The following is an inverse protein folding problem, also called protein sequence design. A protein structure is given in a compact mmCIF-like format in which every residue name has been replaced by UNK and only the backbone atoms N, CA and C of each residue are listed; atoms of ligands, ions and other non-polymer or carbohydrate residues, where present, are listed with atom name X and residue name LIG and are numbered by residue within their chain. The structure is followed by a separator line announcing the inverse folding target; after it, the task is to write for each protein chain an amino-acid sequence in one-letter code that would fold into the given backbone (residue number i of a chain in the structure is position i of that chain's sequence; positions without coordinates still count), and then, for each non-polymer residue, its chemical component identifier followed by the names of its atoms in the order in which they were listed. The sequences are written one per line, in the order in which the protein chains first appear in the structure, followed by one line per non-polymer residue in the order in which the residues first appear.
data_IF_211314898137
#
_entry.id   IF_211314898137
#
_cell.length_a   1.000
_cell.length_b   1.000
_cell.length_c   1.000
_cell.angle_alpha   90.00
_cell.angle_beta   90.00
_cell.angle_gamma   90.00
#
_symmetry.space_group_name_H-M   'P 1'
#
loop_
_entity.id
_entity.type
_entity.pdbx_description
1 polymer ?
#
# COMPACT_ATOMS: atom_id res chain seq x y z
N UNK A 1 -16.24 65.05 -63.35
CA UNK A 1 -15.40 63.89 -62.41
C UNK A 1 -15.88 62.87 -62.96
N UNK A 2 -14.86 62.24 -62.99
CA UNK A 2 -14.82 61.06 -63.13
C UNK A 2 -13.92 59.81 -61.84
N UNK A 3 -14.27 59.38 -61.16
CA UNK A 3 -13.84 58.56 -59.72
C UNK A 3 -13.13 57.56 -60.94
N UNK A 4 -11.89 57.88 -60.58
CA UNK A 4 -11.00 56.14 -60.98
C UNK A 4 -11.02 54.88 -60.04
N UNK A 5 -12.33 54.48 -60.35
CA UNK A 5 -12.15 52.88 -59.22
C UNK A 5 -10.64 51.89 -59.87
N UNK A 6 -10.01 52.19 -58.77
CA UNK A 6 -8.92 51.17 -58.37
C UNK A 6 -9.50 50.05 -59.20
N UNK A 7 -9.42 49.04 -60.07
CA UNK A 7 -9.11 47.93 -60.40
C UNK A 7 -8.42 47.37 -59.33
N UNK A 8 -8.95 46.21 -58.35
CA UNK A 8 -8.48 45.40 -57.27
C UNK A 8 -7.56 44.62 -58.37
N UNK A 9 -5.85 44.09 -58.20
CA UNK A 9 -5.92 43.42 -59.23
C UNK A 9 -5.97 41.42 -58.95
N UNK A 10 -6.48 41.07 -59.80
CA UNK A 10 -6.44 39.47 -59.26
C UNK A 10 -5.80 39.15 -58.32
N UNK A 11 -4.40 38.86 -58.37
CA UNK A 11 -3.36 39.02 -57.50
C UNK A 11 -4.02 38.90 -56.06
N UNK A 12 -3.77 40.76 -55.41
CA UNK A 12 -4.39 41.19 -54.61
C UNK A 12 -5.62 40.37 -54.10
N UNK A 13 -6.70 40.22 -54.88
CA UNK A 13 -7.82 39.45 -53.97
C UNK A 13 -7.72 38.03 -53.79
N UNK A 14 -6.60 37.31 -54.52
CA UNK A 14 -5.85 35.43 -54.28
C UNK A 14 -5.54 36.06 -53.17
N UNK A 15 -4.40 36.74 -52.90
CA UNK A 15 -4.04 37.26 -51.44
C UNK A 15 -4.66 37.88 -50.08
N UNK A 16 -5.44 38.05 -50.36
CA UNK A 16 -6.59 38.78 -49.54
C UNK A 16 -7.37 37.00 -48.87
N UNK A 17 -7.51 36.00 -49.72
CA UNK A 17 -8.53 35.04 -49.90
C UNK A 17 -7.41 34.27 -49.17
N UNK A 18 -6.07 34.30 -49.40
CA UNK A 18 -5.07 33.22 -48.85
C UNK A 18 -5.59 33.48 -47.42
N UNK A 19 -4.93 34.93 -47.16
CA UNK A 19 -4.49 35.77 -45.87
C UNK A 19 -5.81 35.16 -44.65
N UNK A 20 -7.00 35.44 -45.41
CA UNK A 20 -8.23 35.27 -44.68
C UNK A 20 -8.49 33.55 -44.22
N UNK A 21 -7.71 32.59 -45.19
CA UNK A 21 -7.75 31.34 -45.23
C UNK A 21 -6.89 30.67 -44.19
N UNK A 22 -5.65 31.60 -44.19
CA UNK A 22 -4.11 30.94 -43.63
C UNK A 22 -5.11 31.91 -41.56
N UNK A 23 -5.45 32.81 -41.86
CA UNK A 23 -6.06 33.68 -40.21
C UNK A 23 -6.62 32.43 -40.07
N UNK A 24 -7.96 32.28 -40.50
CA UNK A 24 -9.22 31.13 -40.33
C UNK A 24 -8.07 30.29 -39.20
N UNK A 25 -7.57 28.96 -40.20
CA UNK A 25 -6.94 28.37 -40.18
C UNK A 25 -5.74 28.08 -38.56
N UNK A 26 -4.87 28.96 -38.46
CA UNK A 26 -4.30 29.74 -37.50
C UNK A 26 -5.40 29.88 -36.09
N UNK A 27 -6.26 30.68 -36.41
CA UNK A 27 -7.46 30.69 -35.28
C UNK A 27 -7.76 29.90 -34.92
N UNK A 28 -8.08 29.23 -35.71
CA UNK A 28 -9.06 27.70 -35.20
C UNK A 28 -8.16 26.80 -34.82
N UNK A 29 -6.98 26.58 -34.96
CA UNK A 29 -5.73 25.69 -34.17
C UNK A 29 -5.95 26.34 -33.25
N UNK A 30 -5.48 27.67 -32.98
CA UNK A 30 -5.27 27.98 -31.54
C UNK A 30 -6.23 28.16 -30.50
N UNK A 31 -7.54 28.48 -31.20
CA UNK A 31 -8.79 28.11 -30.12
C UNK A 31 -8.99 26.35 -30.03
N UNK A 32 -8.41 26.02 -30.66
CA UNK A 32 -8.45 24.60 -30.42
C UNK A 32 -7.83 23.87 -29.14
N UNK A 33 -6.42 24.16 -29.78
CA UNK A 33 -5.28 23.83 -28.41
C UNK A 33 -5.26 24.84 -27.08
N UNK A 34 -6.29 26.14 -26.97
CA UNK A 34 -6.56 26.58 -26.09
C UNK A 34 -7.87 26.47 -25.31
N UNK A 35 -8.79 25.77 -25.59
CA UNK A 35 -9.79 25.48 -25.46
C UNK A 35 -10.66 24.32 -25.18
N UNK A 36 -9.79 23.22 -25.74
CA UNK A 36 -9.54 21.63 -25.16
C UNK A 36 -8.34 21.22 -24.83
N UNK A 37 -8.41 20.97 -23.70
CA UNK A 37 -7.63 20.46 -23.01
C UNK A 37 -7.17 19.12 -23.28
N UNK A 38 -5.68 19.06 -23.82
CA UNK A 38 -5.53 17.59 -24.21
C UNK A 38 -6.25 16.55 -23.28
N UNK A 39 -6.64 15.81 -24.01
CA UNK A 39 -7.36 14.43 -23.68
C UNK A 39 -6.22 13.49 -22.87
N UNK A 40 -6.39 13.78 -21.31
CA UNK A 40 -5.24 13.00 -20.89
C UNK A 40 -5.26 11.58 -20.81
N UNK A 41 -4.41 10.81 -21.59
CA UNK A 41 -4.27 9.72 -22.37
C UNK A 41 -3.21 8.55 -21.37
N UNK A 42 -2.82 9.13 -20.45
CA UNK A 42 -2.49 8.35 -19.00
C UNK A 42 -3.71 7.85 -18.35
N UNK A 43 -3.19 6.17 -18.85
CA UNK A 43 -4.13 5.37 -18.16
C UNK A 43 -4.39 5.31 -16.40
N UNK A 44 -5.11 5.47 -15.92
CA UNK A 44 -5.10 5.55 -14.61
C UNK A 44 -4.24 4.45 -14.16
N UNK A 45 -3.52 4.63 -12.55
CA UNK A 45 -2.60 3.36 -12.46
C UNK A 45 -3.61 2.68 -12.09
N UNK A 46 -3.16 1.41 -12.25
CA UNK A 46 -3.73 0.01 -11.62
C UNK A 46 -4.11 0.24 -9.76
N UNK A 47 -5.34 -0.07 -9.18
CA UNK A 47 -5.04 -0.02 -7.84
C UNK A 47 -4.11 -0.26 -6.64
N UNK A 48 -3.67 -0.55 -5.77
CA UNK A 48 -2.71 -1.17 -5.62
C UNK A 48 -2.11 -0.06 -4.02
N UNK A 49 -1.08 -0.42 -3.38
CA UNK A 49 -0.28 0.54 -2.36
C UNK A 49 1.24 0.08 -2.75
N UNK A 50 2.02 1.32 -2.40
CA UNK A 50 3.42 1.54 -2.88
C UNK A 50 4.00 1.96 -1.57
N UNK A 51 5.43 0.81 -1.22
CA UNK A 51 6.29 1.32 0.17
C UNK A 51 7.33 2.21 -0.99
N UNK A 52 7.57 2.90 0.12
CA UNK A 52 9.44 3.64 -0.31
C UNK A 52 10.31 3.15 0.81
N UNK A 53 10.69 2.26 -0.19
CA UNK A 53 11.81 1.42 0.66
C UNK A 53 13.35 2.30 0.19
N UNK A 54 14.31 2.10 1.05
CA UNK A 54 15.67 2.69 1.42
C UNK A 54 16.47 2.40 0.15
N UNK A 55 15.75 1.84 -0.93
CA UNK A 55 16.79 1.65 -2.17
C UNK A 55 15.54 2.06 -3.31
N UNK A 56 14.42 2.43 -3.39
CA UNK A 56 13.58 2.87 -4.23
C UNK A 56 11.79 2.14 -3.87
N UNK A 57 11.33 2.36 -4.69
CA UNK A 57 9.11 2.34 -4.37
C UNK A 57 9.83 0.80 -4.93
N UNK A 58 8.67 -0.48 -3.76
CA UNK A 58 7.79 -0.87 -4.34
C UNK A 58 6.89 -0.90 -4.54
N UNK A 59 6.12 -1.48 -5.40
CA UNK A 59 4.62 -1.66 -5.81
C UNK A 59 4.01 -2.98 -5.49
N UNK A 60 2.82 -2.90 -4.35
CA UNK A 60 2.27 -4.19 -3.94
C UNK A 60 0.24 -4.38 -4.61
N UNK A 61 -0.55 -5.10 -4.68
CA UNK A 61 -1.56 -5.07 -4.89
C UNK A 61 -2.13 -4.87 -3.67
N UNK A 62 -3.46 -4.61 -3.28
CA UNK A 62 -3.90 -4.30 -1.82
C UNK A 62 -4.33 -5.58 -0.84
N UNK A 63 -4.38 -7.08 -1.56
CA UNK A 63 -4.70 -8.11 -0.55
C UNK A 63 -2.87 -8.05 -0.24
N UNK A 64 -2.07 -7.87 -1.51
CA UNK A 64 -0.81 -8.12 -0.46
C UNK A 64 -0.27 -7.14 0.50
N UNK A 65 -0.67 -6.09 0.00
CA UNK A 65 -0.35 -4.71 1.34
C UNK A 65 -1.14 -5.07 2.71
N UNK A 66 -2.38 -5.24 3.02
CA UNK A 66 -3.21 -6.08 3.71
C UNK A 66 -2.59 -7.31 4.34
N UNK A 67 -2.47 -8.25 4.10
CA UNK A 67 -1.88 -9.14 4.45
C UNK A 67 -0.14 -8.94 5.00
N UNK A 68 0.25 -8.04 4.50
CA UNK A 68 1.53 -7.89 5.09
C UNK A 68 1.75 -6.98 6.15
N UNK A 69 1.19 -5.90 6.40
CA UNK A 69 0.86 -5.00 7.44
C UNK A 69 0.37 -5.71 8.63
N UNK A 70 -0.74 -6.93 8.47
CA UNK A 70 -0.84 -7.91 9.28
C UNK A 70 0.13 -8.51 9.52
N UNK A 71 0.83 -9.56 9.19
CA UNK A 71 1.82 -10.39 9.01
C UNK A 71 3.12 -9.77 9.78
N UNK A 72 3.21 -8.48 9.76
CA UNK A 72 4.28 -7.43 10.30
C UNK A 72 3.66 -7.01 11.80
N UNK A 73 2.48 -7.08 11.75
CA UNK A 73 1.83 -6.09 12.89
C UNK A 73 1.46 -7.24 14.05
N UNK A 74 1.43 -8.26 13.75
CA UNK A 74 0.88 -9.81 14.73
C UNK A 74 2.30 -9.80 15.66
N UNK A 75 3.30 -9.50 14.91
CA UNK A 75 4.74 -9.75 15.89
C UNK A 75 4.92 -8.74 16.77
N UNK A 76 4.31 -7.36 16.38
CA UNK A 76 4.06 -6.24 18.04
C UNK A 76 3.93 -6.89 19.26
N UNK A 77 2.39 -7.34 18.88
CA UNK A 77 1.75 -8.41 20.26
C UNK A 77 2.67 -8.76 21.14
N UNK A 78 3.77 -9.56 20.58
CA UNK A 78 4.87 -10.57 21.06
C UNK A 78 6.03 -10.14 21.06
N UNK A 79 6.40 -8.77 21.41
CA UNK A 79 7.57 -8.25 21.42
C UNK A 79 8.73 -8.30 21.13
N UNK A 80 8.38 -9.37 19.43
CA UNK A 80 9.54 -10.04 18.65
C UNK A 80 9.96 -8.41 17.54
N UNK A 81 11.67 -9.39 17.53
CA UNK A 81 12.49 -8.34 16.55
C UNK A 81 12.31 -8.10 15.22
N UNK A 82 12.69 -7.08 14.80
CA UNK A 82 12.65 -7.04 12.79
C UNK A 82 13.29 -8.04 12.36
N UNK A 83 14.10 -9.14 13.05
CA UNK A 83 14.64 -10.76 12.41
C UNK A 83 13.13 -11.68 12.22
N UNK A 84 12.55 -11.64 13.18
CA UNK A 84 11.35 -12.14 13.37
C UNK A 84 10.63 -12.06 11.88
N UNK A 85 10.14 -10.81 11.83
CA UNK A 85 9.21 -10.23 11.17
C UNK A 85 10.01 -10.72 9.04
N UNK A 86 10.97 -10.24 9.04
CA UNK A 86 12.10 -10.56 8.09
C UNK A 86 12.14 -12.13 7.47
N UNK A 87 11.95 -13.16 8.58
CA UNK A 87 11.93 -14.37 8.77
C UNK A 87 10.37 -14.66 7.57
N UNK A 88 9.40 -14.18 8.74
CA UNK A 88 7.92 -14.56 8.15
C UNK A 88 7.75 -13.95 7.16
N UNK A 89 7.97 -12.58 6.19
CA UNK A 89 7.70 -12.13 5.03
C UNK A 89 8.37 -12.92 4.19
N UNK A 90 10.19 -13.31 4.55
CA UNK A 90 10.41 -14.39 3.69
C UNK A 90 10.07 -15.81 3.06
N UNK A 91 9.09 -16.10 4.24
CA UNK A 91 8.46 -16.77 4.34
C UNK A 91 7.08 -17.30 3.54
N UNK A 92 6.57 -16.11 3.33
CA UNK A 92 5.10 -15.73 3.00
C UNK A 92 5.31 -15.23 1.69
N UNK A 93 6.11 -14.85 1.29
CA UNK A 93 6.67 -14.75 -0.14
C UNK A 93 7.06 -16.24 -0.90
N UNK A 94 7.60 -16.72 -0.41
CA UNK A 94 8.13 -18.19 -1.10
C UNK A 94 6.66 -18.98 -1.45
N UNK A 95 6.05 -18.97 -0.11
CA UNK A 95 4.94 -19.64 0.20
C UNK A 95 3.40 -19.23 -0.97
N UNK A 96 3.21 -17.52 -0.60
CA UNK A 96 2.11 -17.66 -1.17
C UNK A 96 2.05 -16.51 -2.08
N UNK A 97 3.39 -15.44 -1.51
CA UNK A 97 3.04 -14.34 -2.20
C UNK A 97 2.57 -13.28 -1.66
N UNK A 98 2.13 -13.18 -0.79
CA UNK A 98 1.34 -12.78 0.82
C UNK A 98 -0.23 -12.95 0.08
N UNK A 99 -0.64 -13.66 -0.89
CA UNK A 99 -2.25 -13.99 -0.98
C UNK A 99 -2.78 -15.31 -0.19
N UNK A 100 -3.94 -14.48 0.55
CA UNK A 100 -4.07 -15.41 1.72
C UNK A 100 -4.96 -16.75 0.68
N UNK A 101 -4.25 -18.03 0.11
CA UNK A 101 -4.96 -18.68 -0.06
C UNK A 101 -5.62 -19.87 0.00
N UNK A 102 -6.61 -20.75 -0.58
CA UNK A 102 -7.60 -21.64 -0.13
C UNK A 102 -6.83 -23.18 -0.79
N UNK A 103 -5.53 -23.00 -1.61
CA UNK A 103 -4.87 -24.05 -1.91
C UNK A 103 -3.29 -24.16 -1.67
N UNK A 104 -2.97 -25.32 -2.08
CA UNK A 104 -1.73 -25.47 -1.94
C UNK A 104 -1.53 -26.99 -2.17
N UNK A 105 0.02 -27.25 -1.85
CA UNK A 105 0.63 -28.64 -1.99
C UNK A 105 -0.39 -29.48 -1.16
N UNK A 106 -1.03 -30.72 -1.13
CA UNK A 106 -1.76 -31.30 -0.30
C UNK A 106 -3.09 -30.51 0.71
N UNK A 107 -3.02 -30.60 1.97
CA UNK A 107 -4.20 -29.63 2.51
C UNK A 107 -3.50 -28.34 3.04
N UNK A 108 -2.64 -27.73 2.27
CA UNK A 108 -1.60 -26.51 2.51
C UNK A 108 -2.39 -25.27 2.38
N UNK A 109 -3.23 -24.88 3.44
CA UNK A 109 -3.95 -23.46 3.50
C UNK A 109 -3.22 -21.61 3.82
N UNK A 110 -3.53 -20.85 3.31
CA UNK A 110 -3.50 -19.26 3.82
C UNK A 110 -1.87 -19.25 3.50
N UNK A 111 -1.56 -17.78 3.67
CA UNK A 111 -0.45 -16.70 3.85
C UNK A 111 1.12 -17.90 4.06
N UNK A 112 1.24 -18.54 4.95
CA UNK A 112 2.04 -19.47 5.07
C UNK A 112 2.15 -21.07 4.65
N UNK A 113 1.44 -21.56 3.99
CA UNK A 113 0.88 -22.72 3.32
C UNK A 113 0.97 -24.01 4.37
N UNK A 114 0.04 -23.26 5.73
CA UNK A 114 0.21 -23.88 6.54
C UNK A 114 -0.78 -25.04 6.92
N UNK A 115 -0.25 -26.57 7.46
CA UNK A 115 -1.10 -27.52 6.79
C UNK A 115 -1.93 -28.04 8.57
N UNK A 116 -3.17 -28.30 8.26
CA UNK A 116 -4.23 -28.58 9.56
C UNK A 116 -3.59 -30.39 9.74
N UNK A 117 -3.68 -31.06 8.99
CA UNK A 117 -2.90 -32.44 9.11
C UNK A 117 -1.76 -32.75 9.53
N UNK A 118 -0.87 -31.48 10.19
CA UNK A 118 0.27 -31.02 10.29
C UNK A 118 0.01 -30.55 11.97
N UNK A 119 -0.76 -30.20 12.42
CA UNK A 119 -1.60 -29.82 13.41
C UNK A 119 -0.99 -28.42 14.00
N UNK A 120 -1.11 -27.82 12.59
CA UNK A 120 -0.99 -26.04 12.46
C UNK A 120 -1.90 -25.24 12.96
N UNK A 121 -3.32 -26.09 12.65
CA UNK A 121 -5.13 -25.09 13.79
C UNK A 121 -5.98 -26.04 12.31
N UNK A 122 -7.18 -25.62 12.57
CA UNK A 122 -8.34 -26.05 11.61
C UNK A 122 -7.96 -25.33 10.75
N UNK A 123 -8.59 -25.67 9.03
CA UNK A 123 -8.67 -25.16 8.06
C UNK A 123 -8.99 -23.30 8.22
N UNK A 124 -10.28 -22.99 9.07
CA UNK A 124 -11.02 -21.64 9.01
C UNK A 124 -9.71 -21.13 10.16
N UNK A 125 -9.08 -21.67 10.82
CA UNK A 125 -7.80 -20.61 11.68
C UNK A 125 -7.03 -20.68 10.94
N UNK A 126 -5.99 -21.69 10.23
CA UNK A 126 -5.57 -21.39 9.23
C UNK A 126 -5.48 -20.38 8.13
N UNK A 127 -6.57 -20.56 7.77
CA UNK A 127 -7.15 -19.09 6.76
C UNK A 127 -7.21 -18.07 7.52
N UNK A 128 -7.06 -17.57 9.23
CA UNK A 128 -6.83 -16.42 9.25
C UNK A 128 -5.63 -15.67 9.33
N UNK A 129 -5.24 -14.75 8.19
CA UNK A 129 -4.11 -14.11 8.75
C UNK A 129 -3.24 -13.79 9.74
N UNK A 130 -4.38 -13.53 11.63
CA UNK A 130 -3.70 -13.30 12.23
C UNK A 130 -3.49 -14.81 13.05
N UNK A 131 -4.17 -15.36 13.01
CA UNK A 131 -3.79 -16.66 13.59
C UNK A 131 -2.79 -17.57 12.98
N UNK A 132 -2.53 -17.14 11.64
CA UNK A 132 -1.87 -18.19 11.14
C UNK A 132 -0.40 -17.92 11.37
N UNK A 133 -0.26 -16.16 11.26
CA UNK A 133 1.29 -15.27 11.54
C UNK A 133 1.61 -15.47 13.17
N UNK A 134 0.41 -15.92 13.96
CA UNK A 134 0.23 -16.07 15.51
C UNK A 134 1.00 -17.82 15.55
N UNK A 135 0.47 -18.26 15.13
CA UNK A 135 1.65 -20.12 15.02
C UNK A 135 2.29 -19.65 14.68
N UNK A 136 2.72 -19.35 13.08
CA UNK A 136 4.06 -18.78 12.58
C UNK A 136 5.04 -18.95 13.74
N UNK A 137 5.36 -17.70 14.09
CA UNK A 137 5.50 -16.73 15.43
C UNK A 137 6.15 -17.57 16.81
N UNK A 138 4.81 -18.50 17.30
CA UNK A 138 5.07 -19.23 18.01
C UNK A 138 5.75 -20.68 18.15
N UNK A 139 6.14 -20.87 16.53
CA UNK A 139 7.21 -22.06 15.91
C UNK A 139 8.30 -21.63 15.84
N UNK A 140 8.22 -19.94 15.42
CA UNK A 140 9.66 -19.59 15.56
C UNK A 140 10.39 -19.61 17.40
N UNK A 141 9.84 -18.95 17.83
CA UNK A 141 10.90 -18.91 19.16
C UNK A 141 10.90 -20.22 20.07
N UNK A 142 10.55 -20.93 19.44
CA UNK A 142 10.45 -22.34 20.48
C UNK A 142 12.00 -23.32 19.94
N UNK A 143 12.39 -22.35 18.66
CA UNK A 143 13.47 -23.11 17.86
C UNK A 143 14.98 -21.71 19.16
N UNK A 144 15.92 -22.98 18.94
CA UNK A 144 17.27 -22.01 20.00
C UNK A 144 18.12 -21.17 18.71
N UNK A 145 18.62 -20.15 19.73
CA UNK A 145 19.07 -19.14 18.59
C UNK A 145 18.76 -18.75 16.82
N UNK A 146 17.22 -18.91 16.62
CA UNK A 146 17.12 -18.18 15.66
C UNK A 146 16.93 -16.82 15.07
N UNK A 147 17.25 -16.08 15.64
CA UNK A 147 17.31 -14.44 15.44
C UNK A 147 18.85 -14.52 15.22
N UNK A 148 20.02 -15.07 15.32
CA UNK A 148 21.16 -15.43 14.58
C UNK A 148 21.38 -16.48 13.17
N UNK A 149 20.73 -17.26 13.01
CA UNK A 149 19.98 -17.87 11.84
C UNK A 149 19.93 -16.99 10.80
N UNK A 150 20.72 -17.58 9.44
CA UNK A 150 20.18 -17.40 8.25
C UNK A 150 18.72 -17.54 7.81
N UNK A 151 18.16 -16.32 7.56
CA UNK A 151 16.59 -16.35 6.94
C UNK A 151 16.01 -17.29 6.65
N UNK A 152 16.90 -18.13 5.54
CA UNK A 152 16.30 -19.34 4.79
C UNK A 152 16.45 -20.73 5.84
N UNK A 153 17.05 -20.30 6.78
CA UNK A 153 17.05 -21.61 7.95
C UNK A 153 16.13 -21.52 8.64
N UNK A 154 15.80 -20.54 9.37
CA UNK A 154 15.21 -20.12 10.12
C UNK A 154 13.96 -20.49 9.42
N UNK A 155 13.28 -20.30 8.22
CA UNK A 155 12.15 -20.52 7.70
C UNK A 155 11.95 -21.73 7.07
N UNK A 156 12.85 -22.37 6.67
CA UNK A 156 12.54 -24.00 6.70
C UNK A 156 12.23 -24.64 7.52
N UNK A 157 13.62 -24.20 8.94
CA UNK A 157 12.82 -25.25 10.06
C UNK A 157 11.64 -24.86 10.95
N UNK A 158 11.43 -23.56 10.59
CA UNK A 158 9.32 -23.58 11.09
C UNK A 158 8.53 -24.03 10.25
N UNK A 159 8.89 -23.91 8.89
CA UNK A 159 7.87 -24.82 7.79
C UNK A 159 8.20 -26.66 7.57
N UNK A 160 8.83 -26.56 8.21
CA UNK A 160 10.08 -28.20 8.00
C UNK A 160 9.70 -28.32 6.42
N UNK A 161 10.55 -27.63 5.84
CA UNK A 161 10.23 -27.75 3.99
C UNK A 161 11.83 -27.86 3.39
N UNK A 162 11.64 -28.62 2.44
CA UNK A 162 13.19 -29.26 1.84
C UNK A 162 13.37 -28.48 0.71
N UNK A 163 13.40 -26.92 0.70
CA UNK A 163 13.13 -26.38 -0.21
C UNK A 163 14.68 -25.65 -0.09
N UNK A 164 15.39 -26.04 0.16
CA UNK A 164 17.21 -25.43 0.30
C UNK A 164 16.89 -23.87 0.54
N UNK A 165 17.43 -23.37 -0.45
CA UNK A 165 17.87 -21.84 -0.89
C UNK A 165 16.32 -21.02 -1.44
N UNK A 166 15.70 -21.25 -1.09
CA UNK A 166 14.44 -21.04 -2.01
C UNK A 166 14.20 -19.72 -1.12
N UNK A 167 14.13 -19.22 -0.03
CA UNK A 167 13.52 -18.46 1.01
C UNK A 167 14.94 -17.30 0.17
N UNK A 168 16.54 -17.59 0.38
CA UNK A 168 17.01 -16.44 0.13
C UNK A 168 16.67 -15.51 -0.75
N UNK A 169 15.96 -16.14 -1.76
CA UNK A 169 15.99 -14.69 -2.67
C UNK A 169 15.18 -13.48 -2.29
N UNK A 170 14.05 -14.00 -1.17
CA UNK A 170 13.11 -12.86 -1.06
C UNK A 170 13.46 -11.98 0.54
N UNK A 171 15.05 -12.53 0.99
CA UNK A 171 15.51 -11.98 2.59
C UNK A 171 15.67 -10.66 2.11
N UNK A 172 16.53 -9.73 1.14
CA UNK A 172 16.91 -8.62 1.50
C UNK A 172 15.40 -7.50 1.07
N UNK A 173 14.37 -7.93 0.26
CA UNK A 173 13.58 -7.56 0.09
C UNK A 173 12.30 -7.71 1.27
N UNK A 174 12.35 -8.45 2.01
CA UNK A 174 11.70 -8.88 2.98
C UNK A 174 12.46 -7.97 4.68
N UNK A 175 13.56 -7.95 4.36
CA UNK A 175 14.32 -6.78 5.76
C UNK A 175 13.92 -5.74 5.48
N UNK A 176 13.59 -4.81 4.10
CA UNK A 176 13.30 -3.52 3.93
C UNK A 176 11.86 -3.08 3.76
N UNK A 177 10.96 -4.24 3.61
CA UNK A 177 9.53 -4.06 3.86
C UNK A 177 9.48 -4.19 5.50
N UNK A 178 10.10 -5.29 6.25
CA UNK A 178 9.90 -5.26 7.74
C UNK A 178 10.52 -4.13 8.46
N UNK A 179 11.59 -3.38 8.14
CA UNK A 179 11.61 -1.76 8.67
C UNK A 179 10.54 -0.92 8.36
N UNK A 180 10.36 -0.78 7.22
CA UNK A 180 9.06 0.42 6.52
C UNK A 180 8.14 -0.28 6.59
N UNK A 181 7.37 -1.00 6.69
CA UNK A 181 5.99 -1.42 7.10
C UNK A 181 6.42 -1.07 9.40
N UNK A 182 7.39 -1.52 9.72
CA UNK A 182 7.77 -1.45 11.29
C UNK A 182 7.10 0.60 11.84
N UNK A 183 7.49 1.04 10.90
CA UNK A 183 7.35 2.42 11.00
C UNK A 183 8.32 3.21 11.49
N UNK A 184 9.51 2.78 11.78
CA UNK A 184 10.72 3.51 12.10
C UNK A 184 11.01 4.59 11.34
N UNK A 185 10.47 5.11 10.11
CA UNK A 185 10.84 6.31 9.07
C UNK A 185 9.19 6.92 9.03
N UNK A 186 8.53 6.76 9.65
CA UNK A 186 7.53 7.34 9.46
C UNK A 186 6.39 6.59 8.52
N UNK A 187 5.58 7.50 7.66
CA UNK A 187 4.14 7.13 7.05
C UNK A 187 4.91 6.50 5.48
N UNK A 188 5.71 5.33 5.12
CA UNK A 188 6.17 4.82 4.07
C UNK A 188 5.73 4.03 3.07
N UNK A 189 4.20 4.16 3.23
CA UNK A 189 3.05 3.45 2.67
C UNK A 189 2.07 4.18 2.25
N UNK A 190 1.67 4.16 1.17
CA UNK A 190 0.19 4.48 0.73
C UNK A 190 -0.37 3.42 -0.32
N UNK A 191 -1.75 3.84 -0.42
CA UNK A 191 -2.46 3.27 -1.33
C UNK A 191 -3.10 4.29 -1.86
N UNK A 192 -3.98 3.74 -3.01
CA UNK A 192 -4.74 4.38 -4.23
C UNK A 192 -5.73 3.35 -4.58
N UNK A 193 -7.10 4.22 -4.86
CA UNK A 193 -7.89 3.16 -5.43
C UNK A 193 -8.79 3.34 -7.09
N UNK A 194 -9.90 2.83 -7.55
CA UNK A 194 -10.16 3.62 -8.53
C UNK A 194 -10.86 4.41 -8.32
N UNK A 195 -11.98 5.24 -8.85
CA UNK A 195 -12.61 6.47 -9.10
C UNK A 195 -13.77 6.32 -8.23
N UNK A 196 -14.47 5.39 -8.58
CA UNK A 196 -15.82 5.06 -7.94
C UNK A 196 -15.32 4.42 -6.20
N UNK A 197 -14.30 3.49 -5.98
CA UNK A 197 -14.46 3.02 -4.72
C UNK A 197 -13.88 4.50 -3.55
N UNK A 198 -12.89 5.72 -4.30
CA UNK A 198 -12.85 6.89 -3.72
C UNK A 198 -13.73 7.63 -3.51
N UNK A 199 -14.93 7.30 -4.55
CA UNK A 199 -16.05 7.98 -4.24
C UNK A 199 -17.01 7.60 -3.22
N UNK A 200 -17.20 6.53 -2.85
CA UNK A 200 -17.42 6.09 -2.41
C UNK A 200 -17.07 5.88 -0.67
N UNK A 201 -15.82 6.02 -0.55
CA UNK A 201 -14.73 5.97 0.83
C UNK A 201 -15.14 7.58 1.04
N UNK A 202 -15.19 8.59 0.19
CA UNK A 202 -15.40 9.77 0.30
C UNK A 202 -16.82 10.29 1.23
N UNK A 203 -17.59 9.24 0.80
CA UNK A 203 -19.32 9.89 1.40
C UNK A 203 -19.67 8.86 1.63
N UNK A 204 -19.16 7.85 2.06
CA UNK A 204 -19.75 6.64 3.14
C UNK A 204 -19.51 6.89 4.40
N UNK A 205 -20.14 5.99 5.24
CA UNK A 205 -20.19 5.97 6.93
C UNK A 205 -18.51 4.76 7.28
N UNK A 206 -17.67 5.15 7.89
CA UNK A 206 -16.17 4.48 8.02
C UNK A 206 -16.41 3.70 9.11
N UNK A 207 -16.32 2.33 9.54
CA UNK A 207 -16.14 1.57 10.86
C UNK A 207 -14.85 1.71 11.65
N UNK A 208 -14.75 2.77 12.07
CA UNK A 208 -13.54 3.12 13.04
C UNK A 208 -13.55 2.11 13.96
N UNK A 209 -14.49 1.61 14.88
CA UNK A 209 -14.58 0.87 15.48
C UNK A 209 -13.78 -0.69 15.45
N UNK A 210 -14.64 -0.97 14.22
CA UNK A 210 -14.28 -2.43 13.43
C UNK A 210 -12.93 -2.03 13.35
N UNK A 211 -12.33 -1.32 12.80
CA UNK A 211 -10.51 -0.97 12.43
C UNK A 211 -10.33 -0.96 13.72
N UNK A 212 -10.45 -0.58 14.76
CA UNK A 212 -10.12 -0.54 16.04
C UNK A 212 -9.69 -1.50 17.01
N UNK A 213 -11.16 -1.98 16.55
CA UNK A 213 -10.65 -3.90 17.30
C UNK A 213 -9.97 -4.87 16.39
N UNK A 214 -10.08 -5.10 14.79
CA UNK A 214 -9.08 -5.13 14.54
C UNK A 214 -7.46 -5.38 14.40
N UNK A 215 -7.38 -3.38 14.63
CA UNK A 215 -5.68 -2.99 14.94
C UNK A 215 -5.34 -3.71 16.51
N UNK A 216 -7.05 -3.70 17.50
CA UNK A 216 -6.20 -4.27 18.65
C UNK A 216 -5.78 -5.76 18.64
N UNK A 217 -7.20 -6.68 17.86
CA UNK A 217 -6.10 -8.04 17.79
C UNK A 217 -4.81 -8.13 16.99
N UNK A 218 -4.80 -7.56 15.86
CA UNK A 218 -3.67 -7.48 15.17
C UNK A 218 -2.11 -7.37 16.04
N UNK A 219 -2.01 -5.84 16.55
CA UNK A 219 -0.98 -5.46 17.22
C UNK A 219 -1.08 -5.82 18.98
N UNK A 220 -1.98 -6.47 19.52
CA UNK A 220 -1.83 -6.83 20.76
C UNK A 220 -2.25 -5.62 21.67
N UNK A 221 -2.25 -4.48 21.66
CA UNK A 221 -2.63 -2.89 21.68
C UNK A 221 -3.70 -2.69 21.71
N UNK A 222 -4.94 -1.84 22.45
CA UNK A 222 -5.38 -0.83 21.85
C UNK A 222 -5.13 0.53 21.28
N UNK A 223 -5.39 0.54 19.70
CA UNK A 223 -4.94 2.00 19.19
C UNK A 223 -5.48 3.27 20.49
N UNK A 224 -6.48 3.28 21.07
CA UNK A 224 -6.87 4.37 21.78
C UNK A 224 -5.98 4.21 23.15
N UNK A 225 -4.79 3.19 23.41
CA UNK A 225 -4.15 3.46 24.78
C UNK A 225 -2.75 3.85 24.12
N UNK A 226 -2.44 4.60 22.42
CA UNK A 226 -1.29 5.51 22.10
C UNK A 226 -1.38 6.87 22.72
N UNK A 227 -0.19 7.35 22.89
CA UNK A 227 1.57 6.94 22.59
C UNK A 227 1.11 5.73 24.03
N UNK A 228 2.42 4.80 23.33
CA UNK A 228 2.54 3.41 24.85
C UNK A 228 4.08 4.18 25.33
N UNK A 229 4.06 4.11 26.83
CA UNK A 229 5.67 4.55 27.36
C UNK A 229 6.92 3.91 27.27
N UNK A 230 6.87 2.48 26.41
CA UNK A 230 8.19 2.06 26.04
C UNK A 230 7.79 2.10 24.54
N UNK A 231 8.97 2.46 23.45
CA UNK A 231 9.14 1.66 22.32
C UNK A 231 9.33 0.64 22.23
N UNK A 232 8.57 -0.16 21.04
CA UNK A 232 9.14 -1.37 20.46
C UNK A 232 10.52 -1.64 20.20
N UNK A 233 11.10 -2.61 19.97
CA UNK A 233 11.63 -2.99 19.71
C UNK A 233 12.52 -3.12 18.22
N UNK A 234 11.14 -2.98 17.60
CA UNK A 234 11.01 -3.45 16.06
C UNK A 234 10.91 -2.05 15.27
N UNK A 235 10.40 -0.99 15.73
CA UNK A 235 10.14 0.36 15.20
C UNK A 235 9.13 1.10 16.25
N UNK A 236 7.78 1.87 15.02
CA UNK A 236 6.99 2.47 16.00
C UNK A 236 5.64 2.00 16.04
N UNK A 237 5.10 1.93 17.00
CA UNK A 237 3.61 0.75 17.14
C UNK A 237 2.42 2.00 16.32
N UNK A 238 2.35 3.22 16.28
CA UNK A 238 1.68 4.16 16.05
C UNK A 238 1.63 4.46 14.41
N UNK A 239 2.82 4.36 13.99
CA UNK A 239 3.25 4.27 12.41
C UNK A 239 2.74 2.54 11.96
N UNK A 240 3.01 1.96 12.62
CA UNK A 240 2.39 0.59 12.17
C UNK A 240 1.39 0.20 11.75
N UNK A 241 0.21 0.83 12.98
CA UNK A 241 -1.23 0.86 13.02
C UNK A 241 -1.41 1.92 12.18
N UNK A 242 -0.91 2.97 11.89
CA UNK A 242 -1.73 3.98 10.16
C UNK A 242 -1.39 3.52 9.40
N UNK A 243 0.28 2.67 9.22
CA UNK A 243 -0.13 2.21 7.61
C UNK A 243 -0.93 0.77 7.56
N UNK A 244 -1.25 -0.26 8.87
CA UNK A 244 -2.13 -0.93 8.74
C UNK A 244 -3.99 -0.18 8.14
N UNK A 245 -4.09 0.62 8.41
CA UNK A 245 -5.34 1.49 9.05
C UNK A 245 -5.28 1.46 7.38
N UNK A 246 -4.44 2.56 6.48
CA UNK A 246 -3.94 2.43 4.98
C UNK A 246 -4.22 1.21 4.31
N UNK A 247 -3.63 0.42 4.88
CA UNK A 247 -4.03 -1.22 4.13
C UNK A 247 -5.71 -1.36 4.10
N UNK A 248 -6.06 -1.28 4.89
CA UNK A 248 -7.38 -1.79 5.16
C UNK A 248 -8.12 -0.36 5.00
N UNK A 249 -8.13 -0.02 4.26
CA UNK A 249 -8.73 1.38 4.01
C UNK A 249 -10.13 0.68 3.44
N UNK A 250 -10.32 0.28 2.65
CA UNK A 250 -11.74 -0.01 1.87
C UNK A 250 -12.26 -1.30 2.64
N UNK A 251 -11.90 -1.89 3.43
CA UNK A 251 -12.59 -3.02 4.55
C UNK A 251 -13.50 -2.06 5.57
N UNK A 252 -12.86 -1.06 6.14
CA UNK A 252 -13.47 -0.31 7.18
C UNK A 252 -14.32 0.90 6.52
N UNK A 253 -14.07 0.48 5.65
CA UNK A 253 -14.46 2.41 5.01
C UNK A 253 -13.88 4.03 5.09
N UNK A 254 -12.63 3.63 5.30
CA UNK A 254 -12.47 4.56 5.73
C UNK A 254 -11.29 5.38 4.60
N UNK A 255 -11.98 7.14 4.90
CA UNK A 255 -11.03 8.12 3.83
C UNK A 255 -9.93 8.82 4.24
N UNK A 256 -9.44 8.71 5.43
CA UNK A 256 -8.23 9.48 5.51
C UNK A 256 -7.64 8.22 6.85
N UNK A 257 -6.30 8.56 6.93
CA UNK A 257 -5.27 8.44 8.79
C UNK A 257 -4.90 8.89 8.90
N UNK A 258 -4.24 9.80 10.23
CA UNK A 258 -4.01 10.75 10.62
C UNK A 258 -3.09 10.22 11.98
N UNK A 259 -1.82 10.13 11.81
CA UNK A 259 -0.74 10.11 13.20
C UNK A 259 0.51 10.96 13.10
N UNK A 260 0.93 11.43 14.16
CA UNK A 260 1.23 12.56 14.54
C UNK A 260 0.63 13.93 13.90
N UNK A 261 1.52 14.70 12.77
CA UNK A 261 1.49 15.94 12.28
C UNK A 261 1.45 15.55 10.61
N UNK A 262 0.87 14.01 10.28
CA UNK A 262 0.77 13.44 8.95
C UNK A 262 -0.38 12.80 8.53
N UNK A 263 -1.01 13.39 7.62
CA UNK A 263 -2.24 12.97 7.24
C UNK A 263 -2.02 11.88 5.93
N UNK A 264 -2.84 10.91 5.35
CA UNK A 264 -2.85 9.62 4.48
C UNK A 264 -4.34 10.29 3.98
N UNK A 265 -4.91 10.41 2.59
CA UNK A 265 -6.28 10.96 1.79
C UNK A 265 -6.85 9.78 1.26
N UNK A 266 -7.86 9.74 0.56
CA UNK A 266 -8.20 8.50 -0.04
C UNK A 266 -8.15 9.39 -1.51
N UNK A 267 -7.95 8.42 -2.51
CA UNK A 267 -7.33 9.07 -3.94
C UNK A 267 -7.01 7.78 -4.90
N UNK A 268 -6.93 8.07 -6.31
CA UNK A 268 -6.80 7.64 -7.10
C UNK A 268 -5.80 7.40 -7.89
N UNK A 269 -4.45 7.84 -7.35
CA UNK A 269 -3.04 7.18 -7.83
C UNK A 269 -2.72 8.76 -9.29
N UNK A 270 -3.13 9.39 -9.24
CA UNK A 270 -3.05 10.47 -10.06
C UNK A 270 -2.20 11.89 -9.82
N UNK A 271 -1.16 12.45 -10.13
CA UNK A 271 -0.22 12.98 -9.70
C UNK A 271 0.10 13.46 -9.01
N UNK A 272 0.67 12.01 -8.70
CA UNK A 272 1.59 11.94 -7.07
C UNK A 272 1.30 12.63 -5.83
N UNK A 273 -0.35 12.20 -5.97
CA UNK A 273 -1.23 13.21 -5.15
C UNK A 273 -1.46 12.05 -3.40
N UNK A 274 -0.48 11.34 -3.58
CA UNK A 274 -1.07 10.66 -2.62
C UNK A 274 0.17 9.97 -1.42
N UNK A 275 1.00 10.94 -0.78
CA UNK A 275 1.73 10.60 0.03
C UNK A 275 1.10 11.14 0.84
N UNK A 276 1.76 10.95 2.12
CA UNK A 276 1.35 11.63 3.43
C UNK A 276 1.56 12.66 3.51
N UNK A 277 0.74 13.87 3.79
CA UNK A 277 0.72 15.68 4.07
C UNK A 277 0.84 16.05 5.26
N UNK A 278 1.69 16.85 5.72
CA UNK A 278 2.01 17.63 6.78
C UNK A 278 0.35 18.23 7.07
N UNK A 279 0.03 17.94 8.53
CA UNK A 279 -1.39 18.93 8.87
C UNK A 279 -0.76 19.69 9.87
N UNK A 280 -1.78 21.27 10.52
CA UNK A 280 -0.87 22.10 11.28
C UNK A 280 -1.40 20.77 12.95
N UNK A 281 -2.81 20.55 12.49
CA UNK A 281 -2.66 19.60 14.64
C UNK A 281 -1.96 18.27 14.52
N UNK A 282 -1.19 18.07 15.61
CA UNK A 282 -0.59 16.48 15.88
C UNK A 282 -1.87 15.97 16.66
N UNK A 283 -1.70 14.80 16.17
CA UNK A 283 -2.46 13.95 16.82
C UNK A 283 -2.34 13.71 18.58
N UNK A 284 -0.75 14.14 19.30
CA UNK A 284 -0.36 13.32 20.52
C UNK A 284 -0.16 12.19 20.36
N UNK A 285 0.56 11.57 19.16
CA UNK A 285 0.54 9.85 19.05
C UNK A 285 -0.33 9.28 19.33
N UNK A 286 -1.78 9.45 18.87
CA UNK A 286 -3.04 8.80 18.67
C UNK A 286 -3.04 8.71 17.06
N UNK A 287 -3.81 7.28 16.46
CA UNK A 287 -3.98 7.16 15.25
C UNK A 287 -5.22 7.91 15.15
N UNK A 288 -5.43 8.81 14.10
CA UNK A 288 -6.69 9.24 13.76
C UNK A 288 -7.73 8.38 12.81
N UNK A 289 -8.56 7.78 12.77
CA UNK A 289 -9.22 7.83 11.51
C UNK A 289 -10.47 8.18 11.17
N UNK A 290 -11.12 8.46 9.94
CA UNK A 290 -12.05 9.14 9.35
C UNK A 290 -12.51 8.27 7.68
#
# INVERSE_FOLDING_TARGET
MPSKRRKFSAFAKILIALTLVCGLLVGGAYYVLTTFEPLDTQEPPEPGCRLDLSNGRFDMEHEQAQNATTVGGVAFSRDLPTQAVTISYATVWQESRFYNIEYGDRDSLGLFQQRPSQEWGDPEEVMDPVYASRAFYDELTEMHNWERMPVYEAAQQVQHSADGFAYDQHEALSERMAVTLGGENGGQMTCWFDQETVESLRSGEADTAGAQEAMADVFGTDPGELPVDENPPRGDLGWAMAMWAVAHAEEYGLSSVTYENMRWQVSDGLDDAHAWTEVEDDTGGRVVLR
#
